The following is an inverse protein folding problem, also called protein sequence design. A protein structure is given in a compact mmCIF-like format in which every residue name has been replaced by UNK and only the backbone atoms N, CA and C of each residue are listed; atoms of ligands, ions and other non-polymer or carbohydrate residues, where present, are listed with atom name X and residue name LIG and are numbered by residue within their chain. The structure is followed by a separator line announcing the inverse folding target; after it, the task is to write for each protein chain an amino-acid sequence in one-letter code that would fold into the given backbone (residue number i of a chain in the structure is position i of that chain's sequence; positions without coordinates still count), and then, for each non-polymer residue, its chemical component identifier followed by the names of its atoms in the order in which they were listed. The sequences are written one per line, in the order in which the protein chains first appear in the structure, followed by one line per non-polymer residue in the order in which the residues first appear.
data_IF_312087722359
#
_entry.id   IF_312087722359
#
_cell.length_a   1.000
_cell.length_b   1.000
_cell.length_c   1.000
_cell.angle_alpha   90.00
_cell.angle_beta   90.00
_cell.angle_gamma   90.00
#
_symmetry.space_group_name_H-M   'P 1'
#
loop_
_entity.id
_entity.type
_entity.pdbx_description
1 polymer ?
#
# COMPACT_ATOMS: atom_id res chain seq x y z
N UNK A 1 15.09 -11.12 2.22
CA UNK A 1 14.32 -12.54 3.29
C UNK A 1 12.80 -11.69 2.04
N UNK A 2 11.98 -12.69 1.76
CA UNK A 2 10.43 -12.76 1.49
C UNK A 2 10.21 -13.95 2.01
N UNK A 3 8.87 -13.70 2.42
CA UNK A 3 7.13 -14.30 3.26
C UNK A 3 6.46 -14.51 1.59
N UNK A 4 6.53 -15.81 1.23
CA UNK A 4 4.65 -15.77 0.65
C UNK A 4 4.14 -16.28 1.44
N UNK A 5 2.83 -16.43 1.34
CA UNK A 5 1.60 -16.55 2.16
C UNK A 5 1.05 -17.33 1.10
N UNK A 6 0.31 -18.20 1.71
CA UNK A 6 -1.10 -19.39 0.74
C UNK A 6 -2.19 -19.16 1.07
N UNK A 7 -3.06 -18.56 0.36
CA UNK A 7 -4.19 -18.52 0.86
C UNK A 7 -5.23 -20.09 0.18
N UNK A 8 -6.20 -20.50 1.50
CA UNK A 8 -7.00 -21.28 1.25
C UNK A 8 -8.30 -20.75 1.02
N UNK A 9 -9.67 -21.18 0.39
CA UNK A 9 -10.66 -20.60 0.44
C UNK A 9 -11.69 -20.58 1.94
N UNK A 10 -10.87 -21.50 3.40
CA UNK A 10 -10.94 -21.11 4.31
C UNK A 10 -10.17 -20.09 5.07
N UNK A 11 -10.28 -19.37 6.24
CA UNK A 11 -10.00 -18.35 7.09
C UNK A 11 -8.54 -18.82 7.05
N UNK A 12 -7.19 -18.22 6.56
CA UNK A 12 -5.98 -18.78 6.74
C UNK A 12 -5.31 -18.25 8.17
N UNK A 13 -5.88 -18.63 9.07
CA UNK A 13 -5.32 -18.18 10.45
C UNK A 13 -3.74 -18.78 10.43
N UNK A 14 -2.88 -17.56 10.70
CA UNK A 14 -1.69 -17.92 10.63
C UNK A 14 -1.48 -17.19 11.99
N UNK A 15 -1.43 -18.80 12.93
CA UNK A 15 -0.77 -18.41 14.26
C UNK A 15 0.56 -17.88 14.48
N UNK A 16 1.17 -16.95 14.31
CA UNK A 16 2.20 -16.90 13.93
C UNK A 16 3.21 -17.97 15.09
N UNK A 17 3.12 -19.20 15.29
CA UNK A 17 4.24 -19.85 15.34
C UNK A 17 5.30 -19.20 14.64
N UNK A 18 6.51 -19.44 15.45
CA UNK A 18 8.05 -18.75 15.45
C UNK A 18 8.27 -18.65 14.03
N UNK A 19 7.73 -19.27 12.60
CA UNK A 19 8.27 -19.76 11.99
C UNK A 19 7.60 -18.28 10.28
N UNK A 20 6.45 -17.88 10.60
CA UNK A 20 6.29 -16.80 9.39
C UNK A 20 6.90 -15.71 9.71
N UNK A 21 7.18 -15.11 10.91
CA UNK A 21 8.50 -13.85 11.19
C UNK A 21 8.99 -13.67 12.34
N UNK A 22 10.15 -14.86 12.19
CA UNK A 22 11.17 -15.27 13.24
C UNK A 22 11.98 -14.02 14.18
N UNK A 23 11.81 -13.10 12.96
CA UNK A 23 12.28 -11.94 13.95
C UNK A 23 11.94 -10.27 13.07
N UNK A 24 10.96 -10.40 13.38
CA UNK A 24 9.47 -9.50 12.91
C UNK A 24 9.75 -8.80 11.38
N UNK A 25 9.01 -7.74 10.90
CA UNK A 25 9.57 -6.69 10.05
C UNK A 25 10.01 -6.43 10.19
N UNK A 26 10.93 -5.24 9.34
CA UNK A 26 11.76 -3.99 9.71
C UNK A 26 11.40 -3.01 9.44
N UNK A 27 11.44 -1.69 10.49
CA UNK A 27 10.88 -0.87 9.80
C UNK A 27 10.55 -0.07 8.59
N UNK A 28 11.11 -0.81 7.50
CA UNK A 28 11.27 -0.95 6.19
C UNK A 28 10.74 -2.48 5.37
N UNK A 29 9.61 -2.20 4.64
CA UNK A 29 9.30 -3.36 3.91
C UNK A 29 8.45 -2.68 2.76
N UNK A 30 8.46 -4.08 1.90
CA UNK A 30 7.25 -4.29 0.88
C UNK A 30 6.69 -5.03 1.11
N UNK A 31 5.21 -4.98 0.75
CA UNK A 31 3.58 -5.98 0.21
C UNK A 31 3.42 -5.81 -0.63
N UNK A 32 3.89 -7.04 -1.33
CA UNK A 32 2.97 -7.61 -2.84
C UNK A 32 2.08 -8.64 -3.16
N UNK A 33 0.59 -7.90 -3.97
CA UNK A 33 -0.46 -9.18 -3.78
C UNK A 33 -0.39 -9.17 -5.47
N UNK A 34 -0.79 -9.98 -5.90
CA UNK A 34 -1.83 -10.33 -7.03
C UNK A 34 -3.02 -10.98 -7.03
N UNK A 35 -4.19 -10.33 -7.57
CA UNK A 35 -5.58 -11.14 -7.16
C UNK A 35 -6.28 -10.16 -8.74
N UNK A 36 -7.45 -11.03 -8.33
CA UNK A 36 -8.49 -10.54 -9.11
C UNK A 36 -9.76 -11.01 -8.70
N UNK A 37 -10.33 -9.79 -8.13
CA UNK A 37 -12.05 -9.53 -7.55
C UNK A 37 -12.93 -10.02 -8.56
N UNK A 38 -13.89 -11.12 -7.56
CA UNK A 38 -15.26 -11.41 -7.81
C UNK A 38 -16.46 -10.37 -8.07
N UNK A 39 -17.16 -10.49 -9.08
CA UNK A 39 -18.55 -10.02 -9.05
C UNK A 39 -19.00 -9.38 -7.66
N UNK A 40 -19.25 -10.71 -6.76
CA UNK A 40 -19.64 -10.60 -5.28
C UNK A 40 -18.59 -9.92 -4.51
N UNK A 41 -17.38 -9.75 -4.63
CA UNK A 41 -16.54 -9.16 -3.88
C UNK A 41 -16.25 -7.55 -3.90
N UNK A 42 -16.23 -6.98 -5.34
CA UNK A 42 -16.14 -5.83 -6.12
C UNK A 42 -16.14 -4.67 -5.10
N UNK A 43 -17.38 -4.29 -4.51
CA UNK A 43 -17.59 -3.38 -3.47
C UNK A 43 -17.78 -3.93 -2.18
N UNK A 44 -16.77 -4.76 -1.82
CA UNK A 44 -16.65 -5.22 -0.21
C UNK A 44 -15.21 -4.40 0.15
N UNK A 45 -15.88 -3.93 2.07
CA UNK A 45 -14.50 -3.61 2.24
C UNK A 45 -13.68 -4.87 2.97
N UNK A 46 -12.43 -5.31 3.04
CA UNK A 46 -11.79 -5.99 3.49
C UNK A 46 -10.19 -5.96 3.39
N UNK A 47 -9.88 -6.83 4.48
CA UNK A 47 -8.14 -6.75 4.79
C UNK A 47 -7.77 -7.95 3.82
N UNK A 48 -6.86 -7.33 3.11
CA UNK A 48 -5.33 -8.39 2.26
C UNK A 48 -4.67 -8.61 3.68
N UNK A 49 -4.26 -7.77 4.12
CA UNK A 49 -3.21 -8.15 5.59
C UNK A 49 -3.83 -7.66 6.52
N UNK A 50 -3.46 -8.00 7.77
CA UNK A 50 -3.91 -7.75 9.19
C UNK A 50 -2.95 -8.67 10.00
N UNK A 51 -2.35 -7.72 10.23
CA UNK A 51 -1.16 -8.28 11.73
C UNK A 51 -1.44 -7.42 13.41
N UNK A 52 -1.79 -8.22 14.10
CA UNK A 52 -1.95 -8.27 15.46
C UNK A 52 -0.06 -8.49 16.47
N UNK A 53 -0.82 -7.91 17.35
CA UNK A 53 0.47 -8.34 18.14
C UNK A 53 0.03 -9.11 19.15
N UNK A 54 0.77 -9.42 20.18
CA UNK A 54 0.33 -10.45 21.65
C UNK A 54 -1.30 -10.19 22.44
N UNK A 55 -0.63 -8.64 22.26
CA UNK A 55 -1.83 -8.33 23.07
C UNK A 55 -3.54 -7.80 22.54
N UNK A 56 -3.43 -8.02 21.31
CA UNK A 56 -4.55 -8.05 20.53
C UNK A 56 -4.51 -6.86 19.78
N UNK A 57 -3.27 -5.55 19.91
CA UNK A 57 -3.43 -4.69 19.25
C UNK A 57 -3.11 -4.85 17.67
N UNK A 58 -3.25 -3.77 16.55
CA UNK A 58 -3.56 -3.53 15.42
C UNK A 58 -1.96 -3.15 14.90
N UNK A 59 -1.04 -4.02 14.28
CA UNK A 59 0.47 -3.77 14.43
C UNK A 59 -0.03 -2.84 12.97
N UNK A 60 -0.49 -3.75 11.85
CA UNK A 60 -0.14 -3.41 10.59
C UNK A 60 -1.84 -3.38 9.72
N UNK A 61 -2.79 -2.82 8.99
CA UNK A 61 -3.45 -3.56 8.31
C UNK A 61 -3.64 -3.13 6.54
N UNK A 62 -3.76 -3.77 5.76
CA UNK A 62 -3.70 -2.97 4.37
C UNK A 62 -5.33 -3.76 3.76
N UNK A 63 -5.65 -2.45 3.38
CA UNK A 63 -6.75 -2.89 3.40
C UNK A 63 -7.43 -2.31 1.66
N UNK A 64 -8.56 -2.94 1.31
CA UNK A 64 -9.41 -2.80 0.07
C UNK A 64 -10.46 -2.35 0.14
N UNK A 65 -11.01 -0.85 0.16
CA UNK A 65 -12.27 -0.57 -0.29
C UNK A 65 -13.04 -0.42 -1.30
N UNK A 66 -13.92 -1.13 -1.70
CA UNK A 66 -14.42 -1.42 -3.23
C UNK A 66 -15.88 -0.41 -3.26
N UNK A 67 -16.43 -0.45 -2.31
CA UNK A 67 -17.42 0.66 -2.12
C UNK A 67 -16.67 2.52 -3.06
N UNK A 68 -15.58 2.59 -1.59
CA UNK A 68 -14.88 3.52 -2.40
C UNK A 68 -13.65 3.75 -3.31
N UNK A 69 -13.49 2.93 -3.43
CA UNK A 69 -12.69 2.79 -4.80
C UNK A 69 -11.07 2.86 -4.42
N UNK A 70 -10.46 2.63 -3.11
CA UNK A 70 -9.48 2.83 -2.12
C UNK A 70 -8.72 2.15 -1.68
N UNK A 71 -7.38 2.30 -1.77
CA UNK A 71 -6.39 1.17 -0.79
C UNK A 71 -6.09 2.25 0.52
N UNK A 72 -6.10 1.24 1.72
CA UNK A 72 -5.92 2.14 3.07
C UNK A 72 -5.34 1.55 3.78
N UNK A 73 -4.38 2.00 4.14
CA UNK A 73 -2.69 1.16 4.97
C UNK A 73 -2.89 1.95 6.37
N UNK A 74 -2.96 0.88 7.11
CA UNK A 74 -3.10 1.24 8.80
C UNK A 74 -1.49 0.56 9.23
N UNK A 75 -1.03 1.74 10.25
CA UNK A 75 -0.08 1.42 11.30
C UNK A 75 -0.04 1.87 12.43
N UNK A 76 0.47 1.53 13.22
CA UNK A 76 1.01 1.71 14.82
C UNK A 76 2.20 2.70 14.76
N UNK A 77 1.65 4.09 15.09
CA UNK A 77 2.65 5.31 15.48
C UNK A 77 3.53 5.08 16.78
N UNK A 78 4.88 5.62 16.57
CA UNK A 78 5.52 5.70 17.91
C UNK A 78 4.75 5.84 19.13
N UNK A 79 3.82 6.71 19.67
CA UNK A 79 3.46 6.85 20.36
C UNK A 79 1.81 5.96 20.58
N UNK A 80 1.91 4.81 20.13
CA UNK A 80 0.82 3.82 19.95
C UNK A 80 -0.96 3.93 19.69
N UNK A 81 -0.37 5.23 18.26
CA UNK A 81 -1.66 5.85 18.15
C UNK A 81 -1.79 5.17 17.04
N UNK A 82 -2.90 5.09 16.53
CA UNK A 82 -3.23 4.65 14.99
C UNK A 82 -2.80 5.17 13.89
N UNK A 83 -2.41 5.29 13.02
CA UNK A 83 -1.82 5.86 11.57
C UNK A 83 -2.59 5.06 10.60
N UNK A 84 -3.21 5.87 9.90
CA UNK A 84 -4.35 5.90 8.63
C UNK A 84 -4.07 6.47 7.31
N UNK A 85 -3.59 5.72 6.28
CA UNK A 85 -3.45 6.03 5.09
C UNK A 85 -4.30 6.12 4.36
N UNK A 86 -4.95 6.93 3.21
CA UNK A 86 -6.06 6.36 2.00
C UNK A 86 -5.68 6.59 1.11
N UNK A 87 -5.67 6.17 0.00
CA UNK A 87 -5.72 6.52 -1.20
C UNK A 87 -6.77 6.27 -2.29
N UNK A 88 -6.34 7.28 -2.67
CA UNK A 88 -8.18 7.35 -3.52
C UNK A 88 -7.85 8.36 -4.94
N UNK A 89 -6.63 7.86 -5.53
CA UNK A 89 -6.30 7.86 -6.94
C UNK A 89 -7.15 7.44 -7.40
N UNK A 90 -7.37 8.48 -9.12
CA UNK A 90 -8.38 7.51 -9.90
C UNK A 90 -7.73 6.36 -10.47
N UNK A 91 -5.93 6.73 -10.61
CA UNK A 91 -5.76 5.73 -11.36
C UNK A 91 -5.51 4.58 -11.18
N UNK A 92 -6.10 4.51 -9.55
CA UNK A 92 -6.12 2.89 -8.36
C UNK A 92 -8.03 2.31 -9.18
N UNK A 93 -8.35 3.26 -9.93
CA UNK A 93 -9.57 2.21 -10.27
C UNK A 93 -9.71 1.41 -10.63
N UNK A 94 -8.43 0.85 -11.53
CA UNK A 94 -8.69 -0.02 -12.47
C UNK A 94 -8.48 -1.63 -11.43
N UNK A 95 -8.00 -1.47 -10.58
CA UNK A 95 -7.68 -2.63 -9.43
C UNK A 95 -9.22 -2.98 -9.03
N UNK A 96 -10.54 -2.43 -9.24
CA UNK A 96 -11.67 -2.58 -9.44
C UNK A 96 -12.32 -3.13 -10.58
N UNK A 97 -11.90 -3.64 -11.55
CA UNK A 97 -12.13 -3.94 -12.41
C UNK A 97 -12.72 -5.19 -13.08
N UNK A 98 -12.08 -6.31 -12.33
CA UNK A 98 -11.96 -7.78 -12.13
C UNK A 98 -11.49 -8.28 -13.51
N UNK A 99 -9.71 -7.76 -13.81
CA UNK A 99 -8.49 -8.36 -14.32
C UNK A 99 -8.33 -8.63 -12.94
N UNK A 100 -6.74 -9.09 -13.25
CA UNK A 100 -5.65 -9.63 -12.45
C UNK A 100 -4.54 -8.37 -12.09
N UNK A 101 -4.30 -7.93 -11.19
CA UNK A 101 -3.57 -6.43 -11.15
C UNK A 101 -2.89 -6.91 -10.09
N UNK A 102 -1.50 -6.29 -10.11
CA UNK A 102 -0.85 -6.47 -9.15
C UNK A 102 -0.37 -5.06 -7.73
N UNK A 103 -1.07 -5.40 -6.42
CA UNK A 103 -1.02 -3.79 -6.17
C UNK A 103 0.73 -4.23 -5.14
N UNK A 104 1.37 -3.40 -5.11
CA UNK A 104 2.29 -3.19 -4.37
C UNK A 104 2.16 -1.84 -3.18
N UNK A 105 3.06 -2.08 -2.49
CA UNK A 105 2.91 -1.14 -1.32
C UNK A 105 4.28 -1.47 -0.66
N UNK A 106 4.77 -0.20 -0.59
CA UNK A 106 6.43 0.26 -0.19
C UNK A 106 5.90 0.85 1.49
N UNK A 107 6.31 0.50 2.40
CA UNK A 107 6.61 0.89 3.46
C UNK A 107 8.42 1.39 3.68
N UNK A 108 8.35 2.94 3.89
CA UNK A 108 9.47 3.59 3.76
C UNK A 108 9.56 3.72 5.49
N UNK A 109 10.41 4.20 5.78
CA UNK A 109 10.65 5.24 7.32
C UNK A 109 10.24 6.49 7.40
N UNK A 110 9.81 7.09 6.17
CA UNK A 110 9.23 8.13 6.02
C UNK A 110 8.10 8.21 5.45
N UNK A 111 7.77 7.21 4.67
CA UNK A 111 6.67 7.66 3.18
C UNK A 111 5.69 5.89 3.21
N UNK A 112 4.63 5.97 2.84
CA UNK A 112 3.80 5.16 2.34
C UNK A 112 4.07 5.05 0.85
N UNK A 113 3.99 4.40 -0.21
CA UNK A 113 3.95 4.12 -1.65
C UNK A 113 2.99 3.24 -2.15
N UNK A 114 1.75 3.77 -2.97
CA UNK A 114 0.76 2.39 -3.56
C UNK A 114 1.77 2.49 -5.02
N UNK A 115 1.69 1.42 -5.36
CA UNK A 115 1.90 1.06 -7.04
C UNK A 115 1.05 -0.10 -7.17
N UNK A 116 0.40 0.10 -8.29
CA UNK A 116 -0.72 -0.61 -9.07
C UNK A 116 -0.22 -1.27 -10.70
N UNK A 117 -0.05 -2.72 -11.15
CA UNK A 117 0.73 -3.14 -12.25
C UNK A 117 1.90 -2.72 -11.89
N UNK A 118 3.22 -2.43 -11.03
CA UNK A 118 3.99 -1.87 -11.29
C UNK A 118 4.33 -0.47 -11.60
N UNK A 119 3.54 0.28 -11.87
CA UNK A 119 3.05 2.27 -11.62
C UNK A 119 3.20 2.43 -10.25
N UNK A 120 3.88 3.62 -10.07
CA UNK A 120 4.06 4.61 -8.68
C UNK A 120 2.56 5.02 -9.34
N UNK A 121 1.65 5.23 -8.11
CA UNK A 121 0.08 5.66 -7.91
C UNK A 121 0.30 6.97 -7.29
N UNK A 122 0.42 6.74 -6.07
CA UNK A 122 0.46 7.85 -5.07
C UNK A 122 1.41 7.44 -3.68
N UNK A 123 2.35 8.47 -3.44
CA UNK A 123 3.08 8.51 -1.95
C UNK A 123 3.08 9.47 -1.05
N UNK A 124 2.42 8.56 -0.01
CA UNK A 124 2.55 9.53 1.45
C UNK A 124 3.33 9.46 2.21
N UNK A 125 3.41 10.95 2.84
CA UNK A 125 4.48 11.11 3.80
C UNK A 125 3.75 10.37 5.49
N UNK A 126 4.74 9.27 6.07
CA UNK A 126 4.41 9.46 7.16
C UNK A 126 4.70 9.81 8.24
N UNK A 127 4.53 10.11 9.59
CA UNK A 127 5.00 9.80 10.71
C UNK A 127 6.10 9.02 10.99
N UNK A 128 6.81 9.56 12.28
CA UNK A 128 7.88 8.07 13.14
C UNK A 128 6.63 7.18 13.14
N UNK A 129 7.24 5.61 12.52
CA UNK A 129 6.36 4.52 12.72
C UNK A 129 6.38 3.96 13.82
N UNK A 130 5.87 3.09 14.85
CA UNK A 130 6.94 2.21 15.85
C UNK A 130 7.24 1.49 15.29
N UNK A 131 8.29 0.31 15.87
CA UNK A 131 8.98 -1.09 15.30
C UNK A 131 7.72 -2.08 15.78
N UNK A 132 7.32 -2.95 14.87
CA UNK A 132 6.45 -3.87 14.68
C UNK A 132 6.85 -5.01 15.50
N UNK A 133 6.05 -5.69 16.31
CA UNK A 133 5.65 -6.76 17.41
C UNK A 133 4.80 -8.10 16.49
N UNK A 134 5.30 -8.66 15.95
CA UNK A 134 4.84 -9.77 15.04
C UNK A 134 4.04 -10.94 15.87
N UNK A 135 4.70 -11.01 17.37
CA UNK A 135 4.26 -12.19 18.07
C UNK A 135 3.21 -12.59 18.31
N UNK A 136 1.94 -11.78 17.41
CA UNK A 136 0.56 -12.30 17.86
C UNK A 136 -0.47 -12.77 17.20
N UNK A 137 -0.71 -12.40 15.90
CA UNK A 137 -1.80 -13.32 14.94
C UNK A 137 -1.62 -12.44 13.73
N UNK A 138 -2.09 -13.16 12.48
CA UNK A 138 -1.77 -12.64 10.93
C UNK A 138 -3.09 -13.18 10.12
N UNK A 139 -3.46 -12.07 9.65
CA UNK A 139 -5.00 -12.75 8.99
C UNK A 139 -4.60 -11.87 7.07
N UNK A 140 -5.09 -13.12 6.38
CA UNK A 140 -5.10 -12.43 5.27
C UNK A 140 -6.59 -12.60 4.16
N UNK A 141 -6.83 -11.75 3.58
CA UNK A 141 -8.59 -12.03 2.98
C UNK A 141 -9.44 -12.17 3.78
N UNK A 142 -9.76 -11.38 4.80
CA UNK A 142 -10.70 -11.11 5.32
C UNK A 142 -11.78 -9.94 5.21
N UNK A 143 -13.13 -9.99 5.25
CA UNK A 143 -13.74 -9.25 5.54
C UNK A 143 -14.13 -8.55 6.17
N UNK A 144 -13.92 -7.14 6.46
CA UNK A 144 -14.03 -6.31 7.83
C UNK A 144 -15.17 -5.97 8.22
N UNK A 145 -16.39 -6.71 7.81
CA UNK A 145 -17.41 -7.03 8.35
C UNK A 145 -17.72 -7.94 9.87
N UNK A 146 -17.65 -9.55 8.78
CA UNK A 146 -18.02 -10.60 9.40
C UNK A 146 -16.44 -11.04 9.92
N UNK A 147 -15.08 -10.75 9.41
CA UNK A 147 -14.28 -11.66 9.51
C UNK A 147 -13.95 -12.96 8.82
N UNK A 148 -14.90 -13.45 7.74
CA UNK A 148 -14.94 -14.54 6.92
C UNK A 148 -13.98 -14.41 5.22
N UNK A 149 -14.06 -15.57 5.37
CA UNK A 149 -12.63 -15.40 3.93
C UNK A 149 -13.82 -14.29 2.88
N UNK A 150 -12.92 -13.51 2.19
CA UNK A 150 -13.52 -13.19 1.07
C UNK A 150 -13.08 -13.98 -0.08
N UNK A 151 -14.23 -13.64 -1.16
CA UNK A 151 -14.56 -14.56 -2.23
C UNK A 151 -13.50 -14.13 -3.87
N UNK A 152 -12.17 -13.97 -3.30
CA UNK A 152 -11.23 -13.22 -4.53
C UNK A 152 -10.55 -14.59 -5.27
N UNK A 153 -9.47 -13.92 -6.49
CA UNK A 153 -8.65 -15.04 -6.99
C UNK A 153 -7.56 -14.66 -7.00
N UNK A 154 -6.89 -15.29 -5.72
CA UNK A 154 -5.51 -14.83 -5.03
C UNK A 154 -4.69 -15.51 -5.92
N UNK A 155 -3.41 -14.72 -6.46
CA UNK A 155 -2.01 -15.38 -6.87
C UNK A 155 -1.11 -15.39 -5.97
N UNK A 156 -0.92 -14.45 -5.44
CA UNK A 156 -0.18 -14.46 -4.23
C UNK A 156 0.01 -12.63 -3.28
N UNK A 157 0.59 -13.28 -2.37
CA UNK A 157 1.19 -12.62 -1.11
C UNK A 157 2.50 -12.76 -0.84
N UNK A 158 3.17 -11.58 -0.85
CA UNK A 158 4.79 -11.65 -0.99
C UNK A 158 5.21 -10.05 -0.01
N UNK A 159 5.76 -10.58 1.10
CA UNK A 159 6.45 -9.21 2.20
C UNK A 159 7.76 -9.85 1.70
N UNK A 160 8.43 -8.33 1.80
CA UNK A 160 9.94 -8.24 1.89
C UNK A 160 10.47 -7.27 2.95
N UNK A 161 11.41 -7.78 3.69
CA UNK A 161 12.66 -6.68 4.59
C UNK A 161 12.92 -5.84 4.09
N UNK A 162 12.53 -5.57 2.55
CA UNK A 162 13.21 -4.32 1.60
C UNK A 162 11.97 -3.58 0.65
N UNK A 163 11.61 -2.36 1.32
CA UNK A 163 10.42 -1.22 0.77
C UNK A 163 10.72 -0.80 -0.68
N UNK A 164 11.84 -1.18 -1.14
CA UNK A 164 12.21 -0.83 -2.33
C UNK A 164 11.41 -1.84 -3.81
N UNK A 165 11.89 -3.32 -3.31
CA UNK A 165 11.07 -4.07 -3.83
C UNK A 165 10.04 -3.71 -4.48
N UNK A 166 9.26 -3.05 -4.36
CA UNK A 166 7.58 -2.63 -4.84
C UNK A 166 7.88 -1.50 -5.80
N UNK A 167 8.98 -0.63 -5.78
CA UNK A 167 9.55 0.17 -6.65
C UNK A 167 9.85 -0.29 -8.11
N UNK A 168 11.18 -1.47 -7.72
CA UNK A 168 11.58 -2.14 -8.53
C UNK A 168 11.21 -3.43 -8.86
N UNK A 169 9.68 -3.81 -8.84
CA UNK A 169 9.16 -4.31 -9.52
C UNK A 169 8.34 -4.00 -10.65
N UNK A 170 8.75 -5.16 -12.13
CA UNK A 170 8.61 -4.87 -13.35
C UNK A 170 7.55 -5.60 -13.91
N UNK A 171 6.62 -6.05 -13.24
CA UNK A 171 5.44 -7.06 -13.33
C UNK A 171 5.56 -8.07 -14.69
N UNK A 172 7.10 -8.86 -14.48
CA UNK A 172 7.47 -9.73 -15.65
C UNK A 172 6.95 -11.14 -15.68
N UNK A 173 5.79 -11.60 -14.94
CA UNK A 173 5.23 -12.31 -14.59
C UNK A 173 3.62 -12.18 -15.52
N UNK A 174 3.30 -10.84 -15.60
CA UNK A 174 2.22 -10.85 -16.48
C UNK A 174 2.16 -11.55 -17.71
N UNK A 175 0.95 -11.52 -18.12
CA UNK A 175 1.27 -11.88 -19.39
C UNK A 175 0.64 -11.02 -20.22
N UNK A 176 1.86 -10.92 -21.76
CA UNK A 176 2.33 -10.27 -22.48
C UNK A 176 3.49 -9.26 -22.35
N UNK A 177 4.36 -9.67 -20.85
CA UNK A 177 5.01 -8.86 -20.51
C UNK A 177 6.35 -8.99 -21.56
N UNK A 178 7.13 -8.18 -22.34
CA UNK A 178 8.52 -8.64 -22.76
C UNK A 178 9.79 -7.94 -21.55
N UNK A 179 10.16 -8.65 -21.02
CA UNK A 179 11.29 -8.05 -19.55
C UNK A 179 12.69 -8.92 -20.33
N UNK A 180 13.02 -7.58 -20.86
CA UNK A 180 14.59 -8.02 -21.34
C UNK A 180 15.16 -7.84 -20.32
N UNK A 181 16.36 -9.21 -19.83
CA UNK A 181 17.38 -9.35 -18.93
C UNK A 181 18.23 -8.42 -19.41
N UNK A 182 18.30 -7.23 -18.56
CA UNK A 182 19.36 -6.30 -18.42
C UNK A 182 21.05 -6.99 -18.15
N UNK A 183 21.44 -7.21 -19.50
CA UNK A 183 22.77 -7.60 -19.25
C UNK A 183 23.13 -6.33 -19.50
N UNK A 184 23.96 -5.62 -18.21
CA UNK A 184 25.18 -5.00 -18.20
C UNK A 184 26.19 -5.36 -18.75
N UNK A 185 26.85 -5.66 -19.58
CA UNK A 185 27.94 -6.18 -20.26
C UNK A 185 29.19 -4.98 -19.31
N UNK A 186 29.41 -5.79 -18.05
CA UNK A 186 30.74 -5.56 -17.52
C UNK A 186 31.39 -6.57 -17.86
N UNK A 187 32.97 -5.97 -18.35
CA UNK A 187 34.00 -7.04 -18.69
C UNK A 187 34.94 -7.48 -17.72
N UNK A 188 34.32 -8.22 -16.27
CA UNK A 188 35.14 -8.94 -15.53
C UNK A 188 34.27 -9.69 -14.79
N UNK A 189 34.53 -10.94 -14.49
CA UNK A 189 34.34 -12.22 -13.64
C UNK A 189 32.97 -11.90 -12.45
N UNK A 190 31.86 -11.79 -12.24
CA UNK A 190 31.27 -12.40 -11.45
C UNK A 190 29.49 -13.19 -11.96
N UNK A 191 29.28 -14.40 -11.80
CA UNK A 191 28.45 -14.60 -12.86
C UNK A 191 27.03 -13.69 -12.09
N UNK A 192 25.99 -13.67 -13.77
CA UNK A 192 25.10 -12.89 -13.63
C UNK A 192 24.02 -12.97 -12.53
N UNK A 193 23.68 -12.57 -11.43
CA UNK A 193 22.07 -11.90 -10.69
C UNK A 193 21.32 -12.04 -11.72
N UNK A 194 20.86 -12.94 -12.64
CA UNK A 194 19.96 -12.91 -13.60
C UNK A 194 18.65 -13.91 -12.51
N UNK A 195 17.67 -13.40 -12.15
CA UNK A 195 16.59 -14.33 -12.23
C UNK A 195 16.73 -14.64 -10.08
N UNK A 196 16.23 -13.72 -9.15
CA UNK A 196 16.04 -14.67 -7.97
C UNK A 196 14.68 -15.43 -8.05
N UNK A 197 13.70 -15.33 -8.65
CA UNK A 197 12.22 -16.09 -8.37
C UNK A 197 12.60 -17.35 -9.59
N UNK A 198 13.31 -17.56 -10.70
CA UNK A 198 13.41 -19.06 -10.88
C UNK A 198 14.60 -19.90 -10.45
N UNK A 199 15.65 -19.10 -9.64
CA UNK A 199 16.62 -19.98 -8.56
C UNK A 199 16.07 -20.37 -7.54
N UNK A 200 14.33 -20.51 -6.92
CA UNK A 200 14.54 -21.19 -6.12
C UNK A 200 13.71 -22.74 -5.99
N UNK A 201 13.17 -23.57 -7.67
CA UNK A 201 12.53 -24.25 -7.70
C UNK A 201 13.60 -25.56 -8.76
N UNK A 202 14.87 -25.59 -8.00
CA UNK A 202 15.43 -26.33 -8.86
C UNK A 202 17.15 -26.84 -8.08
N UNK A 203 17.18 -26.72 -6.40
CA UNK A 203 17.91 -27.20 -6.05
C UNK A 203 17.67 -27.93 -5.39
N UNK A 204 18.69 -29.36 -5.02
CA UNK A 204 18.54 -30.59 -4.44
C UNK A 204 18.00 -30.28 -2.50
N UNK A 205 17.16 -30.70 -1.92
CA UNK A 205 16.69 -30.64 -0.82
C UNK A 205 17.69 -30.41 -0.18
N UNK A 206 18.47 -29.71 0.44
CA UNK A 206 19.62 -29.42 1.42
C UNK A 206 18.85 -29.71 2.47
N UNK A 207 18.65 -30.07 3.70
CA UNK A 207 18.17 -30.02 4.94
C UNK A 207 17.75 -28.59 5.91
N UNK A 208 16.43 -28.39 6.16
CA UNK A 208 15.59 -27.12 6.38
C UNK A 208 16.66 -26.74 7.65
N UNK A 209 16.89 -25.46 7.59
CA UNK A 209 17.48 -24.45 7.90
C UNK A 209 16.55 -23.42 9.24
N UNK A 210 15.66 -23.70 9.61
CA UNK A 210 14.45 -23.39 9.76
C UNK A 210 14.55 -21.45 10.17
N UNK A 211 15.54 -20.77 10.09
CA UNK A 211 15.85 -19.63 10.74
C UNK A 211 16.14 -18.31 10.01
N UNK A 212 15.00 -17.84 9.47
CA UNK A 212 14.54 -16.50 8.68
C UNK A 212 15.32 -15.14 9.72
N UNK A 213 16.66 -14.68 9.01
CA UNK A 213 17.34 -13.39 9.69
C UNK A 213 16.63 -12.28 8.79
N UNK A 214 15.68 -11.13 9.41
CA UNK A 214 16.04 -9.89 8.77
C UNK A 214 17.15 -9.10 9.52
N UNK A 215 18.10 -8.44 9.17
CA UNK A 215 19.00 -7.60 10.08
C UNK A 215 18.57 -6.90 11.15
N UNK A 216 19.09 -6.99 12.39
CA UNK A 216 18.61 -5.66 13.14
C UNK A 216 18.97 -4.40 12.56
N UNK A 217 17.83 -3.60 13.08
CA UNK A 217 18.68 -1.84 12.72
C UNK A 217 19.79 -1.90 13.48
N UNK A 218 21.00 -1.26 12.21
CA UNK A 218 21.91 -0.80 13.29
C UNK A 218 21.88 1.14 13.51
N UNK A 219 21.98 1.03 14.70
CA UNK A 219 21.99 2.32 15.64
C UNK A 219 23.14 3.10 14.82
N UNK A 220 22.57 3.86 13.69
CA UNK A 220 23.19 5.10 13.07
C UNK A 220 23.05 6.25 14.17
N UNK A 221 24.52 6.99 14.53
CA UNK A 221 24.11 7.83 15.41
C UNK A 221 23.70 9.20 14.54
N UNK A 222 22.09 9.43 15.10
CA UNK A 222 20.96 10.25 14.46
C UNK A 222 21.50 11.88 13.72
N UNK A 223 23.01 12.24 14.26
CA UNK A 223 22.68 13.36 14.43
C UNK A 223 23.28 14.34 13.36
N UNK A 224 23.66 13.50 12.25
CA UNK A 224 24.53 14.18 10.75
C UNK A 224 23.32 14.12 9.72
N UNK A 225 22.85 13.20 9.39
CA UNK A 225 21.78 13.15 8.50
C UNK A 225 20.29 14.21 9.12
N UNK A 226 20.33 14.92 9.65
CA UNK A 226 19.38 16.03 10.35
C UNK A 226 19.42 17.66 9.42
N UNK A 227 20.99 17.41 8.84
CA UNK A 227 20.53 18.82 8.21
C UNK A 227 20.70 19.01 6.14
N UNK A 228 20.92 17.83 6.31
CA UNK A 228 20.77 17.77 4.50
C UNK A 228 19.82 17.37 4.01
N UNK A 229 18.60 16.87 4.70
CA UNK A 229 17.49 16.69 4.35
C UNK A 229 16.16 17.28 4.23
N UNK A 230 16.62 18.04 5.05
CA UNK A 230 15.95 19.39 5.71
C UNK A 230 15.98 20.93 4.72
N UNK A 231 17.29 20.26 3.91
CA UNK A 231 17.08 21.68 3.44
C UNK A 231 16.74 21.36 1.33
N UNK A 232 16.56 19.70 1.48
CA UNK A 232 15.66 19.08 0.21
C UNK A 232 14.02 19.40 -0.02
N UNK A 233 13.59 18.55 1.55
CA UNK A 233 12.14 18.68 1.51
C UNK A 233 11.84 19.85 1.73
N UNK A 234 11.88 21.28 1.89
CA UNK A 234 11.71 21.87 2.00
C UNK A 234 11.73 23.35 0.67
N UNK A 235 12.44 22.63 -0.18
CA UNK A 235 12.69 23.12 -1.78
C UNK A 235 11.13 22.65 -2.27
N UNK A 236 11.17 21.20 -2.64
CA UNK A 236 9.97 19.96 -3.11
C UNK A 236 8.79 20.38 -2.62
N UNK A 237 8.56 20.29 -1.27
CA UNK A 237 7.41 20.87 -0.65
C UNK A 237 6.72 22.07 -0.54
N UNK A 238 7.65 22.83 -1.14
CA UNK A 238 7.05 24.49 -1.55
C UNK A 238 6.50 24.52 -3.28
N UNK A 239 7.39 23.89 -3.67
CA UNK A 239 6.97 23.87 -5.43
C UNK A 239 5.75 22.85 -5.91
N UNK A 240 5.23 21.69 -5.21
CA UNK A 240 4.28 20.67 -5.27
C UNK A 240 2.94 21.34 -4.39
N UNK A 241 3.37 22.11 -3.08
CA UNK A 241 1.86 22.23 -2.61
C UNK A 241 1.61 23.72 -2.73
N UNK A 242 2.36 24.48 -4.00
CA UNK A 242 1.96 25.78 -4.71
C UNK A 242 0.97 25.46 -5.64
N UNK A 243 0.99 24.40 -6.77
CA UNK A 243 0.64 23.74 -7.86
C UNK A 243 -1.07 23.50 -7.52
N UNK A 244 -0.96 22.66 -6.66
CA UNK A 244 -2.05 22.26 -6.29
C UNK A 244 -2.99 22.73 -5.69
N UNK A 245 -2.83 23.57 -4.38
CA UNK A 245 -4.01 24.59 -3.86
C UNK A 245 -4.23 25.73 -4.57
N UNK A 246 -3.45 25.99 -6.12
CA UNK A 246 -3.83 27.22 -7.22
C UNK A 246 -4.73 26.64 -8.03
N UNK A 247 -5.09 25.04 -8.24
CA UNK A 247 -5.85 24.40 -8.97
C UNK A 247 -7.51 24.05 -8.71
N UNK A 248 -7.20 24.03 -7.21
CA UNK A 248 -8.77 23.89 -5.83
C UNK A 248 -9.18 24.76 -5.65
N UNK A 249 -8.30 25.94 -5.51
CA UNK A 249 -9.21 27.35 -4.98
C UNK A 249 -9.95 27.83 -6.32
N UNK A 250 -9.19 27.52 -7.63
CA UNK A 250 -10.10 27.92 -8.58
C UNK A 250 -11.45 27.35 -8.91
N UNK A 251 -11.33 25.95 -8.64
CA UNK A 251 -12.65 24.97 -8.79
C UNK A 251 -13.87 25.40 -7.75
N UNK A 252 -13.13 25.63 -6.63
CA UNK A 252 -13.97 25.87 -5.62
C UNK A 252 -14.50 27.01 -5.40
N UNK A 253 -14.08 28.71 -5.78
CA UNK A 253 -14.36 29.77 -6.17
C UNK A 253 -15.54 29.60 -7.30
N UNK A 254 -14.92 28.88 -8.23
CA UNK A 254 -16.23 28.59 -9.64
C UNK A 254 -17.33 27.73 -9.47
N UNK A 255 -17.28 27.22 -8.25
CA UNK A 255 -18.63 26.35 -7.81
C UNK A 255 -19.42 27.23 -6.77
N UNK A 256 -19.27 27.90 -6.09
CA UNK A 256 -19.66 28.95 -5.16
C UNK A 256 -20.27 29.84 -5.60
N UNK A 257 -19.51 30.47 -6.57
CA UNK A 257 -20.46 31.44 -7.65
C UNK A 257 -21.57 31.06 -8.43
N UNK A 258 -21.48 30.07 -8.95
CA UNK A 258 -22.34 29.27 -9.80
C UNK A 258 -23.47 28.83 -8.66
N UNK A 259 -23.47 28.52 -7.29
CA UNK A 259 -24.27 28.34 -6.35
C UNK A 259 -24.95 29.58 -5.70
N UNK A 260 -24.14 30.27 -5.47
CA UNK A 260 -24.90 31.51 -5.05
C UNK A 260 -25.65 32.49 -5.82
N UNK A 261 -25.47 31.99 -7.65
CA UNK A 261 -26.62 32.64 -8.55
C UNK A 261 -27.43 32.20 -8.51
N UNK A 262 -27.64 30.62 -8.43
CA UNK A 262 -29.42 30.06 -8.68
C UNK A 262 -30.40 30.25 -7.37
N UNK A 263 -29.16 30.52 -5.95
CA UNK A 263 -30.00 30.79 -5.05
C UNK A 263 -30.48 31.99 -5.09
N UNK A 264 -30.04 33.99 -5.42
CA UNK A 264 -30.12 34.59 -5.66
C UNK A 264 -31.55 34.57 -6.56
N UNK A 265 -31.92 33.82 -7.92
CA UNK A 265 -32.74 33.49 -9.01
C UNK A 265 -33.68 33.36 -8.42
N UNK A 266 -33.88 32.09 -7.03
CA UNK A 266 -34.93 31.23 -6.69
C UNK A 266 -35.24 32.54 -5.75
N UNK A 267 -34.71 33.32 -4.62
CA UNK A 267 -35.41 34.26 -3.91
C UNK A 267 -36.16 35.21 -4.87
N UNK A 268 -35.43 35.72 -5.75
CA UNK A 268 -35.94 36.93 -6.80
C UNK A 268 -37.52 36.30 -7.27
N UNK A 269 -37.58 34.65 -7.75
CA UNK A 269 -39.00 34.34 -8.00
C UNK A 269 -39.90 34.00 -7.16
N UNK A 270 -39.38 34.02 -5.74
CA UNK A 270 -40.16 33.63 -4.38
C UNK A 270 -41.24 34.99 -4.52
N UNK A 271 -40.24 36.21 -4.07
CA UNK A 271 -40.80 37.41 -3.75
C UNK A 271 -41.58 38.08 -4.78
N UNK A 272 -41.19 37.98 -6.14
CA UNK A 272 -42.33 38.83 -7.63
C UNK A 272 -43.79 37.20 -7.46
N UNK A 273 -43.68 36.27 -6.50
CA UNK A 273 -45.31 35.26 -6.62
C UNK A 273 -45.64 36.23 -5.17
N UNK A 274 -44.86 36.28 -4.43
CA UNK A 274 -45.56 36.55 -2.72
C UNK A 274 -46.53 38.72 -3.33
N UNK A 275 -45.43 38.72 -4.53
CA UNK A 275 -45.88 40.82 -4.81
C UNK A 275 -47.30 40.37 -6.12
N UNK A 276 -47.82 38.87 -6.28
CA UNK A 276 -49.01 38.94 -7.54
C UNK A 276 -49.84 37.95 -6.64
N UNK A 277 -49.52 37.80 -5.50
CA UNK A 277 -50.86 36.99 -5.35
C UNK A 277 -51.58 38.29 -3.58
N UNK A 278 -50.97 39.26 -3.28
CA UNK A 278 -51.11 39.89 -1.88
C UNK A 278 -52.18 41.17 -2.79
#
# INVERSE_FOLDING_TARGET
MLVKLVYTQTPVKLSSDRSVFPNGLSHEYSIITTFRLRKTTKRDRWFVLQIFDKSGDTQVSLIVDGAKKSVEFLAQGFLKNSLLYVFKNRDLHSLFDRQFHKLGVSVESNAVSIYLDCELIERQVTAERSGLNLSGRTFIITRVEDGRPVDVELQEILIFCDARIADLDRCCDSPGATCEPVVTHIPTSVPPVTGYLHRMLSMPAQLPTDQCHCPTPKVRNWKEGRKEGRKEGRKEGRKEGRKEGRKEGRKEGRKGRKEGKKERKKERKKERKKERNG
#
